data_IF_894316847891
#
_entry.id   IF_894316847891
#
_cell.length_a   1.000
_cell.length_b   1.000
_cell.length_c   1.000
_cell.angle_alpha   90.00
_cell.angle_beta   90.00
_cell.angle_gamma   90.00
#
_symmetry.space_group_name_H-M   'P 1'
#
loop_
_entity.id
_entity.type
_entity.pdbx_description
1 polymer ?
#
# COMPACT_ATOMS: atom_id res chain seq x y z
N UNK A 1 -33.98 -31.09 56.34
CA UNK A 1 -33.78 -30.86 54.27
C UNK A 1 -33.00 -29.53 54.24
N UNK A 2 -31.83 -29.19 53.09
CA UNK A 2 -31.26 -28.26 53.03
C UNK A 2 -31.17 -28.45 51.58
N UNK A 3 -31.66 -27.58 50.93
CA UNK A 3 -31.52 -27.63 49.16
C UNK A 3 -30.24 -26.84 48.87
N UNK A 4 -29.20 -27.93 48.18
CA UNK A 4 -28.32 -26.99 47.54
C UNK A 4 -28.19 -27.25 46.26
N UNK A 5 -28.55 -25.43 45.89
CA UNK A 5 -28.70 -25.07 44.64
C UNK A 5 -27.89 -25.43 44.10
N UNK A 6 -27.25 -26.54 42.61
CA UNK A 6 -25.91 -26.59 41.77
C UNK A 6 -25.79 -25.60 40.95
N UNK A 7 -25.27 -24.34 40.85
CA UNK A 7 -25.37 -23.93 39.32
C UNK A 7 -24.39 -23.76 38.73
N UNK A 8 -24.77 -24.60 37.77
CA UNK A 8 -23.96 -25.07 36.42
C UNK A 8 -23.71 -23.49 36.19
N UNK A 9 -22.30 -23.51 35.65
CA UNK A 9 -21.83 -22.68 34.96
C UNK A 9 -22.02 -22.61 33.26
N UNK A 10 -22.47 -21.66 32.63
CA UNK A 10 -22.44 -22.05 30.72
C UNK A 10 -20.99 -20.95 30.58
N UNK A 11 -20.24 -21.55 30.37
CA UNK A 11 -18.97 -20.76 29.72
C UNK A 11 -19.22 -20.63 28.16
N UNK A 12 -19.73 -19.25 27.94
CA UNK A 12 -19.79 -18.75 26.48
C UNK A 12 -18.57 -18.69 25.50
N UNK A 13 -18.23 -19.48 25.07
CA UNK A 13 -16.77 -18.99 23.94
C UNK A 13 -17.41 -18.00 22.93
N UNK A 14 -17.11 -17.55 23.24
CA UNK A 14 -16.94 -15.93 22.30
C UNK A 14 -15.74 -16.21 21.14
N UNK A 15 -16.19 -16.81 19.98
CA UNK A 15 -15.67 -17.27 18.43
C UNK A 15 -15.85 -15.29 17.77
N UNK A 16 -14.41 -14.46 18.97
CA UNK A 16 -14.66 -13.27 18.27
C UNK A 16 -13.88 -13.70 16.37
N UNK A 17 -14.93 -13.57 15.26
CA UNK A 17 -14.42 -13.50 13.77
C UNK A 17 -13.87 -12.19 13.75
N UNK A 18 -12.74 -12.75 13.18
CA UNK A 18 -11.84 -10.91 12.70
C UNK A 18 -12.69 -11.30 10.70
N UNK A 19 -13.83 -9.91 10.78
CA UNK A 19 -13.75 -9.66 9.96
C UNK A 19 -12.88 -8.76 9.21
N UNK A 20 -12.13 -9.31 8.06
CA UNK A 20 -11.21 -9.02 7.58
C UNK A 20 -11.74 -7.47 6.71
N UNK A 21 -11.62 -6.17 7.39
CA UNK A 21 -11.24 -4.72 6.62
C UNK A 21 -10.71 -5.30 5.61
N UNK A 22 -11.56 -5.06 4.19
CA UNK A 22 -10.81 -4.57 2.73
C UNK A 22 -10.23 -3.34 3.35
N UNK A 23 -8.56 -2.89 2.59
CA UNK A 23 -8.28 -2.10 2.87
C UNK A 23 -8.59 -0.52 2.62
N UNK A 24 -9.09 0.21 3.26
CA UNK A 24 -9.71 0.90 2.49
C UNK A 24 -8.88 2.18 1.95
N UNK A 25 -9.83 2.93 0.93
CA UNK A 25 -8.36 3.92 -0.17
C UNK A 25 -8.39 5.24 0.76
N UNK A 26 -6.82 5.11 1.29
CA UNK A 26 -6.64 6.31 2.02
C UNK A 26 -6.36 7.79 1.10
N UNK A 27 -7.22 8.79 1.89
CA UNK A 27 -6.96 10.18 0.86
C UNK A 27 -5.45 10.42 0.76
N UNK A 28 -4.94 10.72 -0.11
CA UNK A 28 -3.51 11.38 -0.33
C UNK A 28 -3.82 13.18 -0.51
N UNK A 29 -3.42 13.79 0.55
CA UNK A 29 -3.31 14.86 0.51
C UNK A 29 -2.15 15.98 1.36
N UNK A 30 -2.06 16.82 1.37
CA UNK A 30 -1.13 17.69 1.72
C UNK A 30 -0.25 16.73 2.94
N UNK A 31 0.88 16.49 3.07
CA UNK A 31 1.34 16.11 4.37
C UNK A 31 1.39 14.27 4.45
N UNK A 32 0.15 14.08 3.48
CA UNK A 32 0.41 12.77 3.47
C UNK A 32 1.72 11.48 3.04
N UNK A 33 2.01 12.26 2.48
CA UNK A 33 3.63 11.79 1.98
C UNK A 33 4.79 11.73 3.28
N UNK A 34 4.77 12.85 4.26
CA UNK A 34 5.16 12.85 5.19
C UNK A 34 4.72 11.73 6.07
N UNK A 35 3.67 11.65 6.70
CA UNK A 35 3.26 10.80 7.48
C UNK A 35 3.49 9.41 7.14
N UNK A 36 3.25 8.98 5.35
CA UNK A 36 3.76 7.69 4.83
C UNK A 36 4.68 7.13 5.28
N UNK A 37 6.06 8.09 5.06
CA UNK A 37 7.20 8.34 5.41
C UNK A 37 7.85 7.64 6.55
N UNK A 38 7.06 8.81 7.54
CA UNK A 38 6.93 8.52 9.29
C UNK A 38 6.41 7.15 9.48
N UNK A 39 5.47 6.71 8.86
CA UNK A 39 5.01 5.20 9.13
C UNK A 39 5.39 4.15 9.32
N UNK A 40 6.01 4.45 7.92
CA UNK A 40 7.10 3.42 7.80
C UNK A 40 8.59 3.51 7.92
N UNK A 41 9.38 4.03 8.75
CA UNK A 41 10.35 4.27 9.46
C UNK A 41 10.71 3.40 10.15
N UNK A 42 11.98 3.17 9.57
CA UNK A 42 13.11 2.12 9.99
C UNK A 42 13.34 0.98 9.70
N UNK A 43 11.95 1.03 8.49
CA UNK A 43 11.51 -0.66 7.97
C UNK A 43 11.22 -0.56 6.61
N UNK A 44 11.87 -1.35 5.54
CA UNK A 44 11.54 -1.08 4.19
C UNK A 44 10.14 -0.99 3.92
N UNK A 45 10.10 -0.17 2.15
CA UNK A 45 8.51 0.21 1.67
C UNK A 45 9.10 0.18 0.40
N UNK A 46 8.03 -0.02 -0.31
CA UNK A 46 8.06 0.05 -1.31
C UNK A 46 6.93 0.83 -1.67
N UNK A 47 6.74 2.22 -2.45
CA UNK A 47 5.65 3.22 -2.92
C UNK A 47 5.49 3.14 -4.65
N UNK A 48 4.74 2.85 -5.09
CA UNK A 48 4.32 2.46 -6.56
C UNK A 48 3.08 3.34 -6.49
N UNK A 49 3.60 4.58 -7.76
CA UNK A 49 2.76 5.43 -7.65
C UNK A 49 2.43 5.15 -9.46
N UNK A 50 0.73 4.99 -9.39
CA UNK A 50 0.24 4.62 -10.80
C UNK A 50 -1.08 5.32 -11.62
N UNK A 51 -1.54 4.90 -12.13
CA UNK A 51 -3.28 5.52 -12.67
C UNK A 51 -3.63 4.71 -13.30
N UNK A 52 -5.04 4.92 -13.79
CA UNK A 52 -6.28 4.00 -14.60
C UNK A 52 -5.83 4.87 -16.09
N UNK A 53 -5.38 6.16 -16.58
CA UNK A 53 -5.15 6.33 -17.85
C UNK A 53 -4.26 6.32 -18.48
N UNK A 54 -3.29 5.80 -17.29
CA UNK A 54 -1.91 5.24 -17.68
C UNK A 54 -1.82 4.26 -18.22
N UNK A 55 -1.97 3.55 -19.39
CA UNK A 55 -1.62 2.32 -20.21
C UNK A 55 -0.59 1.16 -19.41
N UNK A 56 0.53 1.60 -19.53
CA UNK A 56 1.48 0.90 -18.71
C UNK A 56 1.23 0.80 -17.06
N UNK A 57 0.69 1.37 -16.91
CA UNK A 57 0.24 0.94 -14.83
C UNK A 57 -0.61 -0.29 -15.01
N UNK A 58 -1.87 -0.15 -15.83
CA UNK A 58 -2.55 -0.86 -15.86
C UNK A 58 -2.13 -2.23 -15.31
N UNK A 59 -1.56 -2.45 -16.69
CA UNK A 59 -0.14 -4.02 -17.15
C UNK A 59 0.36 -4.03 -15.75
N UNK A 60 0.78 -3.26 -15.74
CA UNK A 60 1.98 -3.58 -13.89
C UNK A 60 1.43 -3.71 -13.05
N UNK A 61 0.14 -3.23 -12.78
CA UNK A 61 -0.69 -3.40 -11.59
C UNK A 61 -0.91 -5.31 -11.29
N UNK A 62 -1.36 -5.64 -11.98
CA UNK A 62 -1.16 -7.21 -12.23
C UNK A 62 0.30 -7.94 -11.62
N UNK A 63 0.79 -7.38 -12.09
CA UNK A 63 2.55 -7.93 -11.67
C UNK A 63 2.66 -7.38 -9.62
N UNK A 64 2.12 -6.45 -9.61
CA UNK A 64 1.92 -6.02 -8.28
C UNK A 64 1.16 -6.96 -7.19
N UNK A 65 0.01 -7.22 -7.89
CA UNK A 65 -0.80 -8.07 -7.22
C UNK A 65 -0.30 -9.56 -7.40
N UNK A 66 0.00 -10.36 -8.52
CA UNK A 66 0.75 -11.41 -8.37
C UNK A 66 2.07 -11.38 -7.07
N UNK A 67 2.51 -10.71 -7.25
CA UNK A 67 3.75 -10.13 -6.08
C UNK A 67 3.14 -10.47 -4.65
N UNK A 68 2.27 -9.69 -4.34
CA UNK A 68 1.36 -9.37 -3.64
C UNK A 68 1.19 -11.00 -3.12
N UNK A 69 0.25 -11.70 -3.67
CA UNK A 69 -0.59 -13.14 -3.16
C UNK A 69 1.01 -13.91 -3.08
N UNK A 70 2.27 -13.87 -3.86
CA UNK A 70 3.54 -14.55 -3.23
C UNK A 70 4.13 -14.19 -1.91
N UNK A 71 3.65 -12.86 -1.76
CA UNK A 71 4.49 -12.10 -0.30
C UNK A 71 3.61 -11.77 0.10
N UNK A 72 2.83 -12.16 1.01
CA UNK A 72 1.37 -11.62 2.07
C UNK A 72 2.31 -10.59 2.70
N UNK A 73 3.58 -10.65 3.16
CA UNK A 73 4.42 -9.47 3.83
C UNK A 73 4.79 -8.36 3.04
N UNK A 74 4.51 -8.07 2.09
CA UNK A 74 5.11 -7.11 0.94
C UNK A 74 4.97 -6.26 1.34
N UNK A 75 5.89 -5.33 1.68
CA UNK A 75 5.63 -3.91 2.06
C UNK A 75 5.40 -2.72 1.31
N UNK A 76 4.42 -2.66 0.42
CA UNK A 76 4.07 -2.36 -1.15
C UNK A 76 2.80 -1.44 -0.14
N UNK A 77 2.99 -0.15 -0.17
CA UNK A 77 1.88 0.71 -0.45
C UNK A 77 2.17 1.73 -2.09
N UNK A 78 0.66 1.53 -2.59
CA UNK A 78 0.13 2.13 -4.14
C UNK A 78 -0.56 3.06 -3.49
N UNK A 79 -0.14 4.61 -4.52
CA UNK A 79 -0.48 5.97 -5.07
C UNK A 79 -0.98 5.45 -6.04
N UNK A 80 -2.67 5.88 -6.27
CA UNK A 80 -3.13 6.21 -7.72
C UNK A 80 -3.11 8.59 -7.70
N UNK A 81 -2.42 8.76 -8.36
CA UNK A 81 -2.12 9.85 -8.77
C UNK A 81 -2.01 10.77 -10.67
N UNK A 82 -3.35 9.95 -11.03
CA UNK A 82 -3.89 9.89 -12.26
C UNK A 82 -3.82 11.69 -12.27
N UNK A 83 -3.59 12.24 -13.42
CA UNK A 83 -3.85 13.91 -13.02
C UNK A 83 -5.09 14.54 -13.53
N UNK A 84 -5.98 14.00 -14.04
CA UNK A 84 -7.68 13.76 -13.70
C UNK A 84 -8.06 12.41 -12.41
N UNK A 85 -8.43 12.88 -11.30
CA UNK A 85 -8.53 11.91 -10.23
C UNK A 85 -9.82 11.12 -10.77
N UNK A 86 -9.63 9.71 -11.04
CA UNK A 86 -11.07 8.99 -11.10
C UNK A 86 -11.70 8.78 -9.62
N UNK A 87 -12.64 8.28 -9.59
CA UNK A 87 -13.88 8.05 -8.50
C UNK A 87 -12.82 7.22 -7.66
N UNK A 88 -13.20 7.63 -6.53
CA UNK A 88 -12.72 6.50 -5.42
C UNK A 88 -13.52 4.96 -5.67
N UNK A 89 -14.84 4.73 -5.85
CA UNK A 89 -15.07 3.54 -6.36
C UNK A 89 -14.29 2.37 -7.60
N UNK A 90 -14.61 3.43 -8.49
CA UNK A 90 -13.25 2.98 -9.59
C UNK A 90 -12.32 2.57 -9.57
N UNK A 91 -11.28 3.20 -8.70
CA UNK A 91 -10.09 2.64 -8.08
C UNK A 91 -10.24 1.78 -7.78
N UNK A 92 -11.03 1.47 -6.44
CA UNK A 92 -11.23 0.90 -5.43
C UNK A 92 -11.75 -0.82 -6.22
N UNK A 93 -12.26 -1.03 -7.21
CA UNK A 93 -12.62 -1.91 -8.03
C UNK A 93 -11.28 -2.31 -8.76
N UNK A 94 -10.73 -1.62 -9.69
CA UNK A 94 -9.08 -1.68 -10.06
C UNK A 94 -8.66 -2.36 -9.34
N UNK A 95 -8.74 -1.96 -7.83
CA UNK A 95 -7.28 -2.34 -6.88
C UNK A 95 -7.76 -4.43 -6.65
N UNK A 96 -9.36 -3.80 -6.49
CA UNK A 96 -9.39 -5.51 -6.00
C UNK A 96 -9.55 -6.68 -7.44
N UNK A 97 -9.63 -6.24 -8.69
CA UNK A 97 -9.78 -6.83 -9.63
C UNK A 97 -8.19 -7.31 -9.77
N UNK A 98 -6.79 -6.27 -9.42
CA UNK A 98 -6.01 -6.62 -9.49
C UNK A 98 -5.25 -7.30 -8.56
N UNK A 99 -6.04 -7.73 -7.35
CA UNK A 99 -5.52 -8.51 -6.47
C UNK A 99 -4.86 -7.52 -5.38
N UNK A 100 -4.92 -6.20 -4.87
CA UNK A 100 -4.06 -5.14 -4.36
C UNK A 100 -5.07 -4.95 -3.05
N UNK A 101 -6.46 -5.24 -2.91
CA UNK A 101 -7.15 -4.53 -1.89
C UNK A 101 -7.02 -4.83 -0.68
N UNK A 102 -5.69 -5.68 -0.62
CA UNK A 102 -5.33 -5.86 1.07
C UNK A 102 -3.68 -4.86 1.28
N UNK A 103 -3.26 -4.30 0.04
CA UNK A 103 -2.49 -3.41 0.30
C UNK A 103 -2.62 -2.62 0.59
N UNK A 104 -1.43 -1.30 1.42
CA UNK A 104 -2.10 -0.25 1.63
C UNK A 104 -2.04 1.05 0.65
N UNK A 105 -3.53 1.05 0.44
CA UNK A 105 -3.25 2.36 -1.05
C UNK A 105 -4.09 3.59 -0.93
N UNK A 106 -3.66 4.37 -1.67
CA UNK A 106 -3.92 5.56 -1.23
C UNK A 106 -4.11 6.11 -2.84
N UNK A 107 -5.03 7.52 -2.60
CA UNK A 107 -5.53 8.32 -3.52
C UNK A 107 -5.26 9.81 -4.10
N UNK A 108 -4.68 10.40 -4.77
CA UNK A 108 -4.75 12.01 -4.90
C UNK A 108 -6.19 12.59 -4.72
N UNK A 109 -6.31 13.51 -3.80
CA UNK A 109 -7.83 13.58 -3.03
C UNK A 109 -7.28 15.27 -2.58
N UNK A 110 -6.32 16.31 -3.63
CA UNK A 110 -6.25 17.69 -2.90
C UNK A 110 -6.67 18.38 -4.60
N UNK A 111 -7.23 19.81 -4.20
CA UNK A 111 -7.60 20.59 -5.54
C UNK A 111 -6.41 21.51 -6.10
N UNK A 112 -5.05 21.23 -5.43
CA UNK A 112 -3.71 21.31 -6.24
C UNK A 112 -2.69 20.15 -6.31
N UNK A 113 -3.07 19.11 -6.75
CA UNK A 113 -2.06 17.74 -7.12
C UNK A 113 -0.68 18.11 -7.44
N UNK A 114 -0.55 19.14 -8.09
CA UNK A 114 1.26 19.59 -8.16
C UNK A 114 1.62 19.75 -6.71
N UNK A 115 0.72 20.48 -5.75
CA UNK A 115 1.65 20.50 -4.20
C UNK A 115 1.72 18.82 -3.63
N UNK A 116 0.93 18.07 -3.96
CA UNK A 116 0.99 16.79 -3.49
C UNK A 116 2.38 16.27 -4.41
N UNK A 117 2.61 16.39 -5.34
CA UNK A 117 4.24 16.42 -6.19
C UNK A 117 5.11 16.47 -5.71
N UNK A 118 5.56 17.95 -5.67
CA UNK A 118 6.16 18.52 -4.92
C UNK A 118 6.68 18.21 -3.48
N UNK A 119 5.77 17.52 -2.68
CA UNK A 119 6.21 16.96 -1.69
C UNK A 119 6.41 15.72 -1.85
N UNK A 120 6.29 14.69 -2.92
CA UNK A 120 6.97 13.65 -3.34
C UNK A 120 8.67 13.93 -3.71
N UNK A 121 8.17 14.84 -5.06
CA UNK A 121 9.52 14.69 -5.17
C UNK A 121 9.70 16.29 -6.22
N UNK A 122 10.00 17.09 -5.53
CA UNK A 122 10.15 18.51 -6.25
C UNK A 122 10.81 18.55 -7.47
N UNK A 123 11.08 17.35 -8.43
CA UNK A 123 11.83 17.55 -10.10
C UNK A 123 10.14 16.34 -10.70
N UNK A 124 9.59 15.93 -9.73
CA UNK A 124 8.55 15.17 -10.54
C UNK A 124 7.53 16.00 -11.02
N UNK A 125 7.69 15.50 -12.49
CA UNK A 125 6.34 16.20 -13.25
C UNK A 125 5.40 16.20 -13.62
N UNK A 126 5.18 14.51 -13.07
CA UNK A 126 3.71 13.94 -12.97
C UNK A 126 3.78 12.79 -14.04
N UNK A 127 5.43 12.17 -14.15
CA UNK A 127 5.72 10.98 -14.89
C UNK A 127 4.70 9.68 -14.16
N UNK A 128 4.47 9.13 -14.91
CA UNK A 128 3.71 7.56 -14.13
C UNK A 128 4.10 6.83 -15.32
N UNK A 129 3.91 5.14 -14.83
CA UNK A 129 4.50 4.69 -13.21
C UNK A 129 6.10 5.04 -12.76
N UNK A 130 5.93 5.14 -11.97
CA UNK A 130 7.36 5.10 -11.07
C UNK A 130 7.04 4.75 -9.35
N UNK A 131 8.04 4.16 -9.43
CA UNK A 131 8.25 3.02 -8.14
C UNK A 131 9.60 3.91 -6.71
N UNK A 132 9.51 4.55 -5.84
CA UNK A 132 10.17 4.54 -4.55
C UNK A 132 10.84 3.24 -4.09
N UNK A 133 11.87 2.98 -4.04
CA UNK A 133 12.18 2.00 -3.18
C UNK A 133 13.17 2.65 -1.44
N UNK A 134 12.30 2.03 -0.97
CA UNK A 134 13.28 3.27 0.22
C UNK A 134 13.34 2.39 1.41
N UNK A 135 14.94 1.92 2.14
CA UNK A 135 15.06 1.10 2.65
C UNK A 135 15.07 1.66 4.40
N UNK A 136 15.51 0.86 4.85
CA UNK A 136 15.34 0.59 6.23
C UNK A 136 15.89 1.87 7.16
N UNK A 137 17.05 2.71 6.59
CA UNK A 137 17.46 3.18 7.00
C UNK A 137 16.94 4.51 6.05
N UNK A 138 16.50 4.70 5.57
CA UNK A 138 15.86 6.04 5.07
C UNK A 138 16.13 6.62 3.32
N UNK A 139 17.37 5.43 3.14
CA UNK A 139 17.79 6.00 1.52
C UNK A 139 16.09 5.43 0.56
N UNK A 140 16.71 6.17 -0.29
CA UNK A 140 15.57 6.53 -1.09
C UNK A 140 16.07 6.50 -2.81
N UNK A 141 15.93 5.04 -3.46
CA UNK A 141 16.16 4.72 -4.92
C UNK A 141 14.47 4.80 -6.12
N UNK A 142 14.39 5.85 -6.94
CA UNK A 142 13.29 6.41 -7.51
C UNK A 142 13.70 5.18 -8.66
N UNK A 143 13.16 4.01 -8.95
CA UNK A 143 12.68 3.42 -10.64
C UNK A 143 11.84 4.30 -11.60
N UNK A 144 11.75 4.59 -12.65
CA UNK A 144 11.27 5.65 -13.59
C UNK A 144 10.92 4.76 -14.61
N UNK A 145 8.88 4.85 -14.64
CA UNK A 145 8.68 3.83 -15.71
C UNK A 145 8.21 2.47 -14.92
N UNK A 146 7.73 1.47 -15.68
CA UNK A 146 7.50 0.13 -14.66
C UNK A 146 8.68 -0.55 -14.32
N UNK A 147 8.34 -0.81 -13.21
CA UNK A 147 9.43 -1.82 -12.37
C UNK A 147 9.44 -2.74 -12.49
N UNK A 148 10.60 -3.21 -12.70
CA UNK A 148 10.75 -4.81 -13.14
C UNK A 148 10.26 -5.32 -11.38
N UNK A 149 9.37 -6.26 -11.39
CA UNK A 149 9.02 -6.70 -10.20
C UNK A 149 9.92 -7.87 -9.29
N UNK A 150 10.52 -8.45 -10.40
CA UNK A 150 11.53 -9.29 -9.53
C UNK A 150 13.29 -8.37 -9.03
N UNK A 151 13.45 -7.10 -9.92
CA UNK A 151 14.08 -6.52 -9.07
C UNK A 151 14.30 -6.16 -7.84
N UNK A 152 12.69 -5.96 -7.91
CA UNK A 152 12.01 -5.37 -6.22
C UNK A 152 12.39 -6.13 -5.34
N UNK A 153 12.11 -7.68 -5.47
CA UNK A 153 11.92 -8.46 -4.86
C UNK A 153 13.30 -8.82 -4.57
N UNK A 154 14.28 -8.95 -5.21
CA UNK A 154 15.97 -8.95 -4.87
C UNK A 154 15.95 -8.05 -4.00
N UNK A 155 16.19 -6.73 -4.33
CA UNK A 155 16.27 -5.55 -3.41
C UNK A 155 16.15 -5.71 -2.11
N UNK A 156 14.29 -6.19 -2.07
CA UNK A 156 13.82 -6.50 -0.40
C UNK A 156 14.20 -7.50 -0.12
N UNK A 157 14.87 -8.60 -0.55
CA UNK A 157 15.59 -10.14 0.10
C UNK A 157 16.67 -9.49 0.47
N UNK A 158 17.49 -8.24 0.20
CA UNK A 158 18.65 -7.57 0.76
C UNK A 158 18.25 -6.41 2.04
N UNK A 159 17.42 -6.24 1.90
CA UNK A 159 17.44 -5.12 2.93
C UNK A 159 16.99 -5.77 4.54
N UNK A 160 16.66 -7.50 3.95
CA UNK A 160 16.32 -8.80 5.25
C UNK A 160 17.61 -8.86 6.11
N UNK A 161 18.76 -8.53 5.16
CA UNK A 161 20.28 -9.20 5.39
C UNK A 161 20.47 -8.18 6.57
N UNK A 162 21.25 -8.63 7.83
CA UNK A 162 21.85 -7.73 8.93
C UNK A 162 23.41 -7.11 8.07
N UNK A 163 23.62 -5.69 8.36
CA UNK A 163 24.69 -5.15 7.90
C UNK A 163 25.92 -6.01 8.22
N UNK A 164 26.61 -6.14 7.32
CA UNK A 164 28.07 -7.37 7.41
C UNK A 164 29.05 -6.34 8.39
#
# INVERSE_FOLDING_TARGET
MRPQSFATLLAALCLSVSLGNAAELNPFVRGSWRALIQAHSGRPVIVHFWGMTCGPCRSEMLAWGKLLAERPDLPLVTVSADLVPDSPDATQAFLAKSGLSNAENWIFDDGFVERLRYEIDPKWQGEIPFTFLIGSNGAMRKIEGAANVEEVSAWLDGERRPPK
#
